data_IF_706771884956
#
_entry.id   IF_706771884956
#
_cell.length_a   1.000
_cell.length_b   1.000
_cell.length_c   1.000
_cell.angle_alpha   90.00
_cell.angle_beta   90.00
_cell.angle_gamma   90.00
#
_symmetry.space_group_name_H-M   'P 1'
#
loop_
_entity.id
_entity.type
_entity.pdbx_description
1 polymer ?
#
# COMPACT_ATOMS: atom_id res chain seq x y z
N UNK A 1 -29.40 -27.59 40.98
CA UNK A 1 -29.08 -28.08 39.47
C UNK A 1 -29.55 -26.95 38.79
N UNK A 2 -30.38 -26.18 38.58
CA UNK A 2 -30.51 -25.23 37.20
C UNK A 2 -29.70 -24.36 37.10
N UNK A 3 -29.21 -23.58 38.64
CA UNK A 3 -28.74 -22.70 39.27
C UNK A 3 -26.92 -22.58 38.57
N UNK A 4 -26.85 -23.92 38.56
CA UNK A 4 -25.47 -24.19 38.09
C UNK A 4 -25.50 -23.79 36.52
N UNK A 5 -26.46 -24.19 35.69
CA UNK A 5 -26.38 -24.25 34.37
C UNK A 5 -26.44 -22.49 33.90
N UNK A 6 -27.43 -22.00 34.73
CA UNK A 6 -27.67 -20.16 34.48
C UNK A 6 -26.09 -19.61 35.02
N UNK A 7 -25.40 -20.34 35.80
CA UNK A 7 -23.98 -19.35 36.53
C UNK A 7 -23.30 -19.42 35.29
N UNK A 8 -23.24 -20.64 35.00
CA UNK A 8 -22.19 -21.52 33.53
C UNK A 8 -22.58 -20.47 32.15
N UNK A 9 -23.89 -20.55 31.92
CA UNK A 9 -24.25 -20.09 30.80
C UNK A 9 -23.72 -18.25 30.80
N UNK A 10 -24.22 -17.43 32.20
CA UNK A 10 -23.87 -16.11 32.38
C UNK A 10 -22.41 -15.86 32.09
N UNK A 11 -21.77 -16.62 32.81
CA UNK A 11 -20.38 -16.41 32.61
C UNK A 11 -19.81 -17.00 31.43
N UNK A 12 -20.29 -17.57 30.55
CA UNK A 12 -20.20 -17.92 29.06
C UNK A 12 -20.04 -16.37 28.12
N UNK A 13 -21.38 -15.80 28.63
CA UNK A 13 -21.90 -14.81 27.38
C UNK A 13 -21.05 -13.75 28.37
N UNK A 14 -20.70 -13.19 29.33
CA UNK A 14 -19.74 -12.54 29.89
C UNK A 14 -18.68 -12.13 29.30
N UNK A 15 -17.74 -13.67 29.31
CA UNK A 15 -16.46 -13.96 28.47
C UNK A 15 -16.16 -13.62 27.30
N UNK A 16 -17.73 -14.04 26.48
CA UNK A 16 -17.96 -14.11 24.89
C UNK A 16 -17.72 -12.61 24.72
N UNK A 17 -18.78 -11.88 25.65
CA UNK A 17 -18.98 -10.95 25.49
C UNK A 17 -17.92 -9.54 25.92
N UNK A 18 -16.96 -10.20 26.61
CA UNK A 18 -15.50 -8.92 27.19
C UNK A 18 -14.69 -9.38 25.44
N UNK A 19 -14.39 -10.53 25.20
CA UNK A 19 -14.01 -11.20 24.17
C UNK A 19 -14.31 -10.58 22.85
N UNK A 20 -15.27 -10.46 22.57
CA UNK A 20 -16.20 -9.31 21.23
C UNK A 20 -15.82 -7.76 21.36
N UNK A 21 -15.97 -7.08 22.43
CA UNK A 21 -15.87 -5.39 22.55
C UNK A 21 -14.48 -5.72 22.55
N UNK A 22 -13.29 -6.02 23.30
CA UNK A 22 -12.14 -5.83 23.11
C UNK A 22 -11.41 -6.45 21.79
N UNK A 23 -11.72 -7.27 21.35
CA UNK A 23 -11.65 -7.19 19.88
C UNK A 23 -12.46 -5.85 19.16
N UNK A 24 -13.39 -5.97 18.83
CA UNK A 24 -14.44 -4.61 17.86
C UNK A 24 -13.29 -3.49 18.89
N UNK A 25 -13.21 -3.18 19.73
CA UNK A 25 -12.25 -1.60 19.99
C UNK A 25 -10.91 -1.50 19.90
N UNK A 26 -10.48 -2.70 19.52
CA UNK A 26 -8.91 -2.71 18.71
C UNK A 26 -9.33 -2.38 17.29
N UNK A 27 -10.21 -2.86 16.79
CA UNK A 27 -10.29 -2.19 15.53
C UNK A 27 -11.11 -1.09 15.24
N UNK A 28 -11.95 -0.45 16.33
CA UNK A 28 -12.61 1.19 16.62
C UNK A 28 -11.05 1.86 16.50
N UNK A 29 -10.16 1.91 17.35
CA UNK A 29 -8.73 2.56 17.21
C UNK A 29 -7.99 2.11 16.30
N UNK A 30 -8.28 1.13 15.64
CA UNK A 30 -7.12 1.21 13.80
C UNK A 30 -8.16 2.05 12.85
N UNK A 31 -9.53 1.88 12.99
CA UNK A 31 -10.41 2.46 11.94
C UNK A 31 -10.60 4.04 12.53
N UNK A 32 -10.12 4.38 13.69
CA UNK A 32 -9.66 5.89 14.46
C UNK A 32 -8.38 6.23 13.62
N UNK A 33 -6.85 5.25 14.18
CA UNK A 33 -6.01 5.94 13.59
C UNK A 33 -5.92 5.96 12.37
N UNK A 34 -6.88 5.17 10.96
CA UNK A 34 -6.93 5.22 9.85
C UNK A 34 -7.71 6.62 9.48
N UNK A 35 -8.57 6.65 9.72
CA UNK A 35 -9.12 7.96 9.64
C UNK A 35 -8.57 9.20 10.48
N UNK A 36 -7.71 9.89 11.45
CA UNK A 36 -7.36 10.47 11.29
C UNK A 36 -6.30 10.86 10.61
N UNK A 37 -5.68 9.78 9.57
CA UNK A 37 -4.89 9.64 8.16
C UNK A 37 -5.42 10.18 6.98
N UNK A 38 -6.54 9.34 6.94
CA UNK A 38 -7.44 10.39 5.77
C UNK A 38 -8.36 11.50 5.93
N UNK A 39 -8.37 12.19 7.69
CA UNK A 39 -8.59 13.22 7.68
C UNK A 39 -7.65 14.70 7.62
N UNK A 40 -6.17 14.14 7.65
CA UNK A 40 -4.64 14.81 7.32
C UNK A 40 -4.96 14.26 5.87
N UNK A 41 -5.98 14.06 4.87
CA UNK A 41 -6.01 14.55 3.96
C UNK A 41 -7.36 16.00 4.17
N UNK A 42 -6.87 16.52 4.61
CA UNK A 42 -7.66 18.25 4.54
C UNK A 42 -7.67 18.13 2.58
N UNK A 43 -8.46 18.63 2.13
CA UNK A 43 -8.51 18.99 0.42
C UNK A 43 -6.89 20.02 0.78
N UNK A 44 -5.84 19.32 0.88
CA UNK A 44 -4.54 20.45 0.15
C UNK A 44 -5.18 21.25 -0.45
N UNK A 45 -5.23 22.26 -0.64
CA UNK A 45 -4.88 23.52 -1.47
C UNK A 45 -4.10 22.76 -2.11
N UNK A 46 -4.66 22.21 -3.34
CA UNK A 46 -3.81 21.88 -4.31
C UNK A 46 -2.64 22.78 -4.61
N UNK A 47 -1.49 22.63 -4.56
CA UNK A 47 -0.60 23.38 -4.72
C UNK A 47 -0.71 22.99 -6.18
N UNK A 48 -0.74 23.85 -6.89
CA UNK A 48 -1.14 23.88 -8.81
C UNK A 48 -0.06 22.82 -8.65
N UNK A 49 -0.78 21.84 -9.39
CA UNK A 49 -0.01 20.86 -9.41
C UNK A 49 0.74 20.99 -10.90
N UNK A 50 2.41 21.19 -10.09
CA UNK A 50 3.37 22.07 -11.21
C UNK A 50 3.43 20.71 -11.94
N UNK A 51 2.63 20.87 -13.25
CA UNK A 51 2.67 19.65 -14.10
C UNK A 51 3.66 18.81 -14.44
N UNK A 52 3.95 17.58 -13.34
CA UNK A 52 4.95 17.21 -13.47
C UNK A 52 5.22 16.21 -15.11
N UNK A 53 5.85 16.80 -15.28
CA UNK A 53 5.81 16.87 -17.70
C UNK A 53 5.97 15.19 -17.65
N UNK A 54 6.06 14.49 -16.81
CA UNK A 54 6.82 13.13 -16.83
C UNK A 54 5.57 12.84 -16.20
N UNK A 55 4.44 12.77 -15.65
CA UNK A 55 3.44 11.86 -15.78
C UNK A 55 2.14 12.37 -16.52
N UNK A 56 1.44 11.42 -17.15
CA UNK A 56 0.16 11.49 -17.93
C UNK A 56 -0.91 11.90 -16.93
N UNK A 57 -1.30 13.26 -17.43
CA UNK A 57 -3.09 13.86 -17.15
C UNK A 57 -3.95 12.54 -16.71
N UNK A 58 -4.50 12.32 -15.82
CA UNK A 58 -5.73 11.21 -15.56
C UNK A 58 -7.00 11.77 -17.05
N UNK A 59 -6.97 10.72 -17.77
CA UNK A 59 -7.84 10.62 -18.46
C UNK A 59 -7.43 11.07 -20.02
N UNK A 60 -5.90 11.67 -19.96
CA UNK A 60 -5.10 11.98 -21.33
C UNK A 60 -4.82 10.69 -22.80
N UNK A 61 -4.91 9.53 -21.77
CA UNK A 61 -4.66 8.09 -22.76
C UNK A 61 -5.65 8.21 -23.49
N UNK A 62 -6.86 8.55 -23.51
CA UNK A 62 -8.44 8.72 -24.22
C UNK A 62 -7.76 9.52 -25.96
N UNK A 63 -7.63 10.43 -25.46
CA UNK A 63 -6.90 11.13 -26.25
C UNK A 63 -5.43 11.58 -26.93
N UNK A 64 -4.99 10.57 -26.51
CA UNK A 64 -3.29 10.55 -27.40
C UNK A 64 -3.46 9.69 -28.33
N UNK A 65 -1.77 10.30 -29.92
CA UNK A 65 -1.86 9.20 -30.45
C UNK A 65 -1.31 7.48 -30.17
N UNK A 66 -1.49 7.05 -30.90
CA UNK A 66 -1.21 5.17 -30.80
C UNK A 66 0.04 5.06 -30.61
N UNK A 67 0.54 6.52 -31.67
CA UNK A 67 2.22 5.89 -31.56
C UNK A 67 2.90 6.61 -29.99
N UNK A 68 2.32 7.52 -29.66
CA UNK A 68 2.75 8.22 -28.35
C UNK A 68 2.66 7.24 -27.16
N UNK A 69 1.59 7.02 -27.13
CA UNK A 69 0.98 5.87 -26.88
C UNK A 69 2.15 4.71 -26.34
N UNK A 70 2.47 3.87 -27.91
CA UNK A 70 3.48 2.63 -27.33
C UNK A 70 5.09 3.59 -27.13
N UNK A 71 5.09 4.66 -27.21
CA UNK A 71 6.53 5.41 -27.05
C UNK A 71 6.71 5.32 -25.27
N UNK A 72 5.77 5.70 -24.93
CA UNK A 72 5.13 5.75 -23.23
C UNK A 72 5.34 4.52 -22.75
N UNK A 73 4.68 3.61 -23.06
CA UNK A 73 4.78 2.52 -22.95
C UNK A 73 5.95 1.57 -22.74
N UNK A 74 6.61 1.60 -23.53
CA UNK A 74 8.25 1.08 -24.24
C UNK A 74 8.94 1.79 -22.89
N UNK A 75 9.35 3.22 -22.78
CA UNK A 75 9.76 3.81 -21.68
C UNK A 75 9.23 3.21 -20.08
N UNK A 76 7.90 3.33 -19.84
CA UNK A 76 7.47 2.91 -18.36
C UNK A 76 7.58 1.43 -18.11
N UNK A 77 7.99 0.19 -19.53
CA UNK A 77 8.49 -0.44 -19.25
C UNK A 77 9.92 -1.23 -18.92
N UNK A 78 10.61 0.09 -19.39
CA UNK A 78 11.90 0.32 -19.40
C UNK A 78 12.22 0.44 -17.88
N UNK A 79 11.82 1.20 -17.33
CA UNK A 79 11.74 1.88 -16.20
C UNK A 79 11.29 0.59 -14.69
N UNK A 80 10.46 0.19 -15.78
CA UNK A 80 10.05 -1.12 -14.44
C UNK A 80 10.28 -2.43 -14.52
N UNK A 81 11.17 -2.56 -15.20
CA UNK A 81 12.44 -3.10 -15.71
C UNK A 81 13.58 -2.71 -14.66
N UNK A 82 14.37 -1.75 -14.69
CA UNK A 82 15.42 -1.09 -14.21
C UNK A 82 14.90 -1.25 -12.27
N UNK A 83 13.66 -0.82 -12.28
CA UNK A 83 13.24 -0.68 -10.61
C UNK A 83 13.46 -2.38 -10.15
N UNK A 84 13.01 -3.29 -10.97
CA UNK A 84 13.30 -4.70 -10.48
C UNK A 84 14.74 -4.97 -9.98
N UNK A 85 15.76 -4.95 -11.20
CA UNK A 85 16.89 -4.62 -11.54
C UNK A 85 17.92 -4.25 -10.25
N UNK A 86 17.40 -2.84 -9.77
CA UNK A 86 17.86 -2.18 -8.22
C UNK A 86 17.27 -2.79 -7.47
N UNK A 87 16.51 -3.25 -7.13
CA UNK A 87 15.80 -4.56 -6.35
C UNK A 87 16.13 -5.25 -5.47
N UNK A 88 16.92 -5.86 -6.92
CA UNK A 88 17.40 -6.80 -6.66
C UNK A 88 18.84 -7.27 -6.34
N UNK A 89 19.51 -5.87 -7.19
CA UNK A 89 21.05 -5.67 -6.41
C UNK A 89 21.26 -4.87 -5.46
N UNK A 90 20.07 -4.12 -4.38
CA UNK A 90 19.99 -3.73 -3.26
C UNK A 90 20.19 -4.62 -2.08
N UNK A 91 19.04 -5.85 -2.72
CA UNK A 91 19.14 -7.32 -2.04
C UNK A 91 20.04 -7.96 -1.51
N UNK A 92 20.66 -8.20 -2.49
CA UNK A 92 22.16 -8.96 -2.70
C UNK A 92 23.36 -7.98 -1.88
N UNK A 93 23.35 -6.87 -2.14
CA UNK A 93 24.20 -5.91 -1.72
C UNK A 93 23.96 -6.08 -0.13
N UNK A 94 22.63 -6.17 0.01
CA UNK A 94 22.39 -6.20 1.71
C UNK A 94 23.20 -7.19 2.49
N UNK A 95 22.76 -8.27 1.53
CA UNK A 95 23.47 -9.49 2.21
C UNK A 95 24.95 -10.11 1.59
N UNK A 96 25.66 -9.34 1.27
CA UNK A 96 27.32 -9.08 0.77
C UNK A 96 27.43 -10.06 0.05
N UNK A 97 26.42 -10.48 -0.64
CA UNK A 97 26.41 -11.64 -2.01
C UNK A 97 26.96 -11.00 -3.24
N UNK A 98 27.70 -11.65 -4.00
CA UNK A 98 28.30 -11.13 -5.31
C UNK A 98 26.91 -10.71 -6.44
N UNK A 99 27.33 -9.32 -7.17
CA UNK A 99 26.02 -9.40 -8.05
C UNK A 99 27.30 -9.94 -9.59
N UNK A 100 25.60 -9.90 -10.49
CA UNK A 100 26.07 -10.47 -11.52
C UNK A 100 26.46 -9.60 -12.46
N UNK A 101 27.20 -9.98 -13.34
CA UNK A 101 27.84 -9.09 -14.28
C UNK A 101 26.92 -8.21 -15.03
N UNK A 102 25.90 -8.68 -15.56
CA UNK A 102 24.94 -8.23 -16.53
C UNK A 102 24.35 -6.99 -15.60
N UNK A 103 24.22 -6.87 -14.15
CA UNK A 103 23.66 -5.82 -13.30
C UNK A 103 24.98 -4.92 -13.03
N UNK A 104 25.89 -4.98 -13.77
CA UNK A 104 27.19 -3.83 -14.18
C UNK A 104 26.99 -3.00 -14.95
N UNK A 105 26.69 -1.32 -14.53
CA UNK A 105 26.60 -0.29 -15.99
C UNK A 105 27.98 -0.77 -16.46
N UNK A 106 28.22 -1.24 -17.40
CA UNK A 106 29.53 -1.03 -18.55
C UNK A 106 29.56 0.15 -19.10
N UNK A 107 28.47 0.92 -19.40
CA UNK A 107 28.60 1.88 -20.47
C UNK A 107 28.66 3.06 -19.94
#
# INVERSE_FOLDING_TARGET
>A
MWVALVALSLLFYLLLGIRLFRNFMATTKELGAAAEKFGSIQPLDMPAETPNPTRAAPGSAVFASPEAMRHDYGAAKAERREVRRQRRVQRRTDRGQPQALGDLDFT
#
